data_IF_134165953818
#
_entry.id   IF_134165953818
#
_cell.length_a   1.000
_cell.length_b   1.000
_cell.length_c   1.000
_cell.angle_alpha   90.00
_cell.angle_beta   90.00
_cell.angle_gamma   90.00
#
_symmetry.space_group_name_H-M   'P 1'
#
loop_
_entity.id
_entity.type
_entity.pdbx_description
1 polymer ?
#
# COMPACT_ATOMS: atom_id res chain seq x y z
N UNK A 1 -10.24 5.50 -24.24
CA UNK A 1 -8.86 5.38 -24.26
C UNK A 1 -8.93 3.84 -25.25
N UNK A 2 -7.89 3.23 -25.23
CA UNK A 2 -8.12 1.71 -26.07
C UNK A 2 -7.41 1.16 -24.91
N UNK A 3 -7.94 -0.44 -24.68
CA UNK A 3 -7.44 -1.34 -23.56
C UNK A 3 -6.08 -1.33 -23.81
N UNK A 4 -5.55 -1.43 -24.56
CA UNK A 4 -4.13 -2.48 -24.98
C UNK A 4 -3.06 -0.68 -24.59
N UNK A 5 -3.70 0.45 -24.49
CA UNK A 5 -2.91 1.75 -23.90
C UNK A 5 -3.15 1.71 -22.62
N UNK A 6 -3.91 0.93 -21.85
CA UNK A 6 -3.91 1.58 -20.12
C UNK A 6 -3.04 0.42 -19.44
N UNK A 7 -2.54 -0.59 -20.00
CA UNK A 7 -1.83 -2.18 -19.54
C UNK A 7 -0.04 -1.86 -19.88
N UNK A 8 0.60 -1.96 -18.67
CA UNK A 8 1.79 -2.28 -18.67
C UNK A 8 2.30 -3.22 -17.99
N UNK A 9 1.84 -3.95 -17.88
CA UNK A 9 2.71 -5.07 -17.07
C UNK A 9 3.58 -5.90 -18.36
N UNK A 10 3.92 -6.63 -17.76
CA UNK A 10 5.27 -7.61 -19.07
C UNK A 10 4.54 -8.36 -19.11
N UNK A 11 4.57 -9.15 -20.58
CA UNK A 11 4.21 -10.84 -20.29
C UNK A 11 4.53 -11.70 -19.70
N UNK A 12 3.93 -12.15 -18.96
CA UNK A 12 3.56 -13.37 -17.51
C UNK A 12 4.30 -12.43 -16.74
N UNK A 13 3.92 -11.32 -16.22
CA UNK A 13 3.95 -10.70 -15.00
C UNK A 13 2.92 -11.69 -13.99
N UNK A 14 3.91 -12.29 -12.88
CA UNK A 14 3.01 -12.50 -11.54
C UNK A 14 3.09 -11.52 -10.68
N UNK A 15 1.81 -11.36 -10.57
CA UNK A 15 1.29 -9.95 -9.80
C UNK A 15 2.03 -10.02 -8.07
N UNK A 16 2.61 -9.50 -7.59
CA UNK A 16 3.16 -9.83 -6.20
C UNK A 16 1.71 -9.49 -5.51
N UNK A 17 1.11 -8.87 -5.63
CA UNK A 17 -0.14 -8.64 -4.40
C UNK A 17 -1.10 -9.35 -5.02
N UNK A 18 -1.39 -10.05 -5.88
CA UNK A 18 -2.15 -10.90 -5.94
C UNK A 18 -1.77 -12.33 -5.19
N UNK A 19 -0.29 -12.50 -5.41
CA UNK A 19 0.32 -13.37 -4.65
C UNK A 19 0.03 -13.23 -2.99
N UNK A 20 -0.06 -12.12 -2.39
CA UNK A 20 -0.25 -11.66 -1.30
C UNK A 20 -1.94 -11.70 -0.61
N UNK A 21 -2.56 -11.52 -1.45
CA UNK A 21 -3.83 -12.08 -1.20
C UNK A 21 -4.25 -13.05 -1.28
N UNK A 22 -3.53 -14.01 -2.22
CA UNK A 22 -3.57 -15.86 -2.01
C UNK A 22 -3.03 -16.25 -0.83
N UNK A 23 -2.14 -15.51 -0.24
CA UNK A 23 -1.62 -16.02 1.05
C UNK A 23 -0.38 -16.54 0.38
N UNK A 24 0.02 -16.25 -0.38
CA UNK A 24 1.57 -16.89 -1.58
C UNK A 24 2.91 -15.45 -0.63
N UNK A 25 3.98 -15.84 0.38
CA UNK A 25 4.40 -15.13 0.49
C UNK A 25 6.23 -15.18 0.20
N UNK A 26 6.76 -14.49 -0.49
CA UNK A 26 8.03 -14.26 -0.32
C UNK A 26 8.94 -13.67 0.33
N UNK A 27 10.50 -13.04 -0.09
CA UNK A 27 11.48 -12.60 0.39
C UNK A 27 10.49 -10.62 0.75
N UNK A 28 9.99 -10.24 0.31
CA UNK A 28 9.74 -8.73 0.07
C UNK A 28 8.16 -9.04 0.83
N UNK A 29 7.72 -9.69 1.34
CA UNK A 29 6.72 -9.37 2.00
C UNK A 29 6.39 -11.36 2.92
N UNK A 30 5.18 -10.65 4.25
CA UNK A 30 4.67 -11.54 5.01
C UNK A 30 3.76 -11.86 5.64
N UNK A 31 3.27 -12.75 6.53
CA UNK A 31 1.85 -12.94 6.59
C UNK A 31 2.07 -11.62 7.94
N UNK A 32 2.72 -11.44 8.65
CA UNK A 32 2.27 -9.97 9.61
C UNK A 32 2.64 -8.96 9.02
N UNK A 33 2.65 -8.37 7.74
CA UNK A 33 2.44 -7.00 7.37
C UNK A 33 0.90 -7.08 7.17
N UNK A 34 0.46 -8.01 7.19
CA UNK A 34 -1.08 -7.82 7.01
C UNK A 34 -1.54 -6.84 8.03
N UNK A 35 -2.47 -5.52 7.44
CA UNK A 35 -3.23 -4.87 9.07
C UNK A 35 -4.80 -4.86 8.54
N UNK A 36 -5.19 -5.04 7.61
CA UNK A 36 -6.53 -5.42 7.17
C UNK A 36 -7.26 -5.78 6.49
N UNK A 37 -8.49 -6.54 6.44
CA UNK A 37 -9.17 -7.37 5.08
C UNK A 37 -10.58 -7.09 5.12
N UNK A 38 -10.94 -6.79 4.05
CA UNK A 38 -12.66 -6.87 3.87
C UNK A 38 -12.93 -8.03 2.57
N UNK A 39 -13.82 -8.05 2.26
CA UNK A 39 -14.54 -9.26 0.77
C UNK A 39 -13.44 -8.68 -0.36
N UNK A 40 -13.13 -7.19 -0.64
CA UNK A 40 -12.57 -7.07 -1.74
C UNK A 40 -10.99 -6.27 -1.65
N UNK A 41 -10.86 -5.60 -0.13
CA UNK A 41 -9.74 -4.80 -0.26
C UNK A 41 -8.72 -5.40 0.96
N UNK A 42 -7.11 -4.90 0.57
CA UNK A 42 -6.27 -5.57 1.70
C UNK A 42 -5.65 -4.38 2.43
N UNK A 43 -5.28 -4.29 3.44
CA UNK A 43 -4.36 -2.74 3.72
C UNK A 43 -2.98 -4.03 4.14
N UNK A 44 -1.99 -3.76 3.82
CA UNK A 44 -0.93 -4.25 4.25
C UNK A 44 0.54 -3.13 4.43
N UNK A 45 1.48 -3.36 5.52
CA UNK A 45 2.48 -2.79 5.54
C UNK A 45 3.69 -2.93 4.10
N UNK A 46 3.82 -2.06 3.95
CA UNK A 46 4.81 -2.04 2.55
C UNK A 46 6.22 -2.10 3.39
N UNK A 47 6.80 -2.89 1.77
CA UNK A 47 7.90 -3.76 2.39
C UNK A 47 9.12 -2.79 1.54
N UNK A 48 9.02 -1.35 1.66
CA UNK A 48 9.89 -0.47 0.79
C UNK A 48 9.43 0.80 1.09
N UNK A 49 10.32 1.33 2.48
CA UNK A 49 10.66 2.57 2.87
C UNK A 49 11.54 3.80 2.86
N UNK A 50 10.81 4.82 2.33
CA UNK A 50 11.38 5.94 2.80
C UNK A 50 12.12 6.52 3.79
N UNK A 51 13.25 7.25 3.95
CA UNK A 51 13.85 7.25 4.93
C UNK A 51 12.87 8.57 5.85
N UNK A 52 12.99 8.74 6.99
CA UNK A 52 11.94 9.43 8.34
C UNK A 52 10.50 8.57 7.92
N UNK A 53 10.18 7.56 6.88
CA UNK A 53 8.67 7.72 6.75
C UNK A 53 8.13 6.47 7.11
N UNK A 54 8.64 5.09 8.29
CA UNK A 54 8.74 4.04 8.33
C UNK A 54 7.07 3.70 8.12
N UNK A 55 7.04 2.19 8.42
CA UNK A 55 5.59 1.76 8.35
C UNK A 55 4.38 1.98 7.79
N UNK A 56 4.58 3.11 6.87
CA UNK A 56 3.27 3.45 5.40
C UNK A 56 2.78 2.09 5.23
N UNK A 57 1.57 2.34 4.61
CA UNK A 57 0.48 1.16 4.23
C UNK A 57 0.12 1.31 2.80
N UNK A 58 0.14 -0.06 2.41
CA UNK A 58 -0.12 0.06 0.68
C UNK A 58 -1.80 -0.56 1.25
N UNK A 59 -2.74 0.01 0.35
CA UNK A 59 -4.21 -0.41 0.27
C UNK A 59 -4.37 -0.84 -0.97
N UNK A 60 -4.57 -1.90 -1.51
CA UNK A 60 -5.43 -2.34 -2.59
C UNK A 60 -6.53 -3.18 -2.62
N UNK A 61 -6.94 -3.52 -4.20
CA UNK A 61 -8.12 -4.16 -4.41
C UNK A 61 -7.54 -5.80 -4.03
N UNK A 62 -8.29 -6.69 -3.58
CA UNK A 62 -7.98 -8.10 -3.90
C UNK A 62 -8.16 -8.45 -5.48
N UNK A 63 -9.28 -8.14 -5.72
CA UNK A 63 -9.22 -8.62 -7.53
C UNK A 63 -7.90 -8.09 -7.98
N UNK A 64 -7.53 -8.06 -9.21
CA UNK A 64 -6.67 -7.46 -10.24
C UNK A 64 -7.30 -6.36 -10.84
N UNK A 65 -6.78 -5.18 -10.35
CA UNK A 65 -7.07 -4.18 -11.23
C UNK A 65 -5.39 -3.50 -11.36
N UNK A 66 -5.07 -2.97 -12.47
CA UNK A 66 -3.88 -2.57 -13.16
C UNK A 66 -3.50 -1.14 -12.55
N UNK A 67 -4.62 -0.34 -12.17
CA UNK A 67 -4.39 1.22 -12.66
C UNK A 67 -6.06 1.69 -12.23
N UNK A 68 -6.32 2.77 -12.27
CA UNK A 68 -7.22 3.90 -11.35
C UNK A 68 -8.28 3.58 -12.26
N UNK A 69 -8.09 4.00 -13.92
CA UNK A 69 -8.83 4.01 -14.82
C UNK A 69 -9.87 2.63 -15.23
N UNK A 70 -9.41 1.60 -14.78
CA UNK A 70 -10.16 0.34 -14.75
C UNK A 70 -10.91 -0.07 -13.79
N UNK A 71 -10.56 0.68 -12.53
CA UNK A 71 -10.79 0.33 -10.97
C UNK A 71 -12.73 0.36 -11.26
N UNK A 72 -13.22 -0.26 -10.61
CA UNK A 72 -14.66 -0.48 -10.73
C UNK A 72 -15.53 0.62 -9.58
N UNK A 73 -16.13 1.51 -9.80
CA UNK A 73 -15.97 2.26 -8.93
C UNK A 73 -16.58 1.93 -7.21
N UNK A 74 -17.34 0.63 -7.52
CA UNK A 74 -18.03 0.00 -6.01
C UNK A 74 -16.50 -0.20 -5.36
N UNK A 75 -15.55 -0.77 -5.88
CA UNK A 75 -14.30 -1.46 -5.36
C UNK A 75 -13.20 -0.12 -5.37
N UNK A 76 -13.37 1.16 -6.02
CA UNK A 76 -12.58 2.79 -5.56
C UNK A 76 -13.54 2.68 -4.49
N UNK A 77 -14.55 3.05 -3.75
CA UNK A 77 -15.16 3.04 -2.74
C UNK A 77 -14.63 2.57 -1.46
N UNK A 78 -14.79 1.17 -1.76
CA UNK A 78 -13.93 0.02 -0.84
C UNK A 78 -12.74 0.21 -0.94
N UNK A 79 -11.49 0.66 -1.57
CA UNK A 79 -10.72 1.06 -1.67
C UNK A 79 -10.11 2.58 -0.34
N UNK A 80 -10.96 3.42 -0.96
CA UNK A 80 -10.96 4.43 -0.56
C UNK A 80 -11.50 5.01 1.55
N UNK A 81 -12.47 3.85 1.62
CA UNK A 81 -13.00 3.52 2.62
C UNK A 81 -11.93 2.63 3.63
N UNK A 82 -11.11 2.28 3.04
CA UNK A 82 -10.38 1.75 3.85
C UNK A 82 -8.56 2.55 3.78
N UNK A 83 -8.52 2.74 2.92
CA UNK A 83 -7.63 4.04 2.96
C UNK A 83 -7.31 5.39 3.76
N UNK A 84 -8.98 5.59 4.25
CA UNK A 84 -9.38 6.71 5.28
C UNK A 84 -9.25 6.17 6.72
N UNK A 85 -9.14 4.53 7.09
CA UNK A 85 -9.50 4.08 8.23
C UNK A 85 -7.87 3.85 8.30
N UNK A 86 -6.89 3.21 7.82
CA UNK A 86 -5.93 3.03 7.42
C UNK A 86 -4.71 4.64 7.92
N UNK A 87 -5.13 5.50 7.52
CA UNK A 87 -5.32 7.21 8.09
C UNK A 87 -5.13 7.83 9.18
N UNK A 88 -6.40 7.51 9.50
CA UNK A 88 -6.64 7.54 11.08
C UNK A 88 -5.76 6.82 11.83
N UNK A 89 -5.97 5.30 11.77
CA UNK A 89 -5.03 4.44 12.48
C UNK A 89 -3.57 4.88 12.37
N UNK A 90 -3.03 5.50 11.55
CA UNK A 90 -1.55 6.07 11.32
C UNK A 90 -1.39 6.78 12.07
N UNK A 91 -2.25 7.94 11.90
CA UNK A 91 -2.17 9.53 12.98
C UNK A 91 -2.12 9.11 14.71
N UNK A 92 -3.38 8.13 14.51
CA UNK A 92 -3.73 7.85 16.46
C UNK A 92 -1.93 7.24 17.07
N UNK A 93 -1.66 6.04 16.27
CA UNK A 93 -0.80 5.09 16.63
C UNK A 93 0.94 5.27 16.87
N UNK A 94 1.23 6.30 15.38
CA UNK A 94 2.13 6.37 15.13
C UNK A 94 2.89 7.81 15.64
N UNK A 95 2.18 8.41 15.98
CA UNK A 95 2.75 10.07 17.24
C UNK A 95 3.16 10.67 15.95
N UNK A 96 2.42 10.66 14.65
CA UNK A 96 2.67 11.54 13.47
C UNK A 96 2.04 13.08 13.43
N UNK A 97 3.09 13.67 12.57
CA UNK A 97 2.63 15.40 12.39
C UNK A 97 1.54 15.34 11.24
N UNK A 98 1.38 14.56 10.48
CA UNK A 98 0.80 14.39 9.59
C UNK A 98 0.29 13.33 8.42
N UNK A 99 -0.50 13.29 7.61
CA UNK A 99 -0.58 11.85 6.83
C UNK A 99 -0.51 12.52 5.44
N UNK A 100 0.47 11.29 4.31
CA UNK A 100 0.25 11.65 3.21
C UNK A 100 -0.35 10.16 1.94
N UNK A 101 -1.25 10.63 1.19
CA UNK A 101 -1.66 9.42 0.38
C UNK A 101 -0.94 9.34 -0.68
N UNK A 102 -0.71 8.81 -1.75
CA UNK A 102 -0.29 8.52 -3.40
C UNK A 102 -0.54 7.14 -3.85
N UNK A 103 -1.10 7.92 -5.23
CA UNK A 103 -1.76 6.74 -6.05
C UNK A 103 -0.79 6.98 -7.63
N UNK A 104 -0.39 5.82 -8.01
CA UNK A 104 0.53 6.25 -9.25
C UNK A 104 -0.19 5.46 -10.26
N UNK A 105 -0.41 5.60 -11.97
CA UNK A 105 -0.84 5.01 -12.69
C UNK A 105 0.05 5.07 -13.92
N UNK A 106 0.54 3.84 -14.44
CA UNK A 106 1.33 3.95 -15.57
C UNK A 106 2.29 4.28 -15.33
N UNK A 107 3.74 3.99 -16.32
CA UNK A 107 5.02 4.25 -16.13
C UNK A 107 5.11 5.81 -15.76
N UNK A 108 4.66 6.87 -16.53
CA UNK A 108 4.92 8.08 -16.84
C UNK A 108 4.29 8.58 -14.98
N UNK A 109 3.29 7.89 -14.49
CA UNK A 109 3.27 8.31 -13.02
C UNK A 109 4.04 7.62 -12.21
N UNK A 110 5.36 6.74 -12.45
CA UNK A 110 5.96 6.45 -11.27
C UNK A 110 5.04 4.94 -10.56
N UNK A 111 4.45 4.88 -11.68
CA UNK A 111 3.86 2.94 -10.40
C UNK A 111 4.88 2.36 -11.18
N UNK A 112 5.41 1.07 -10.12
CA UNK A 112 6.27 0.05 -9.85
C UNK A 112 5.55 -1.23 -10.24
N UNK A 113 4.04 -1.54 -8.88
CA UNK A 113 3.77 -2.76 -9.29
C UNK A 113 2.46 -2.60 -10.25
N UNK A 114 2.18 -3.15 -11.07
CA UNK A 114 1.03 -2.90 -12.44
C UNK A 114 -0.08 -3.67 -11.26
N UNK A 115 -0.42 -3.40 -10.29
CA UNK A 115 -1.71 -3.56 -9.68
C UNK A 115 -2.23 -2.36 -8.82
N UNK A 116 -3.30 -1.91 -8.75
CA UNK A 116 -3.83 -0.29 -8.06
C UNK A 116 -3.46 -0.27 -6.99
N UNK A 117 -2.79 0.45 -6.48
CA UNK A 117 -2.71 0.48 -4.81
C UNK A 117 -2.39 2.26 -4.33
N UNK A 118 -2.64 1.97 -3.23
CA UNK A 118 -2.59 3.47 -2.43
C UNK A 118 -1.46 3.46 -1.27
N UNK A 119 -0.73 4.38 -1.39
CA UNK A 119 0.25 4.48 -0.36
C UNK A 119 -0.19 5.61 0.32
N UNK A 120 -0.54 5.34 2.02
CA UNK A 120 -0.61 5.76 3.03
C UNK A 120 0.35 6.32 3.85
N UNK A 121 1.36 7.51 3.86
CA UNK A 121 2.48 7.58 4.40
C UNK A 121 2.10 8.15 6.48
N UNK A 122 2.75 8.17 7.18
CA UNK A 122 2.99 8.56 8.11
C UNK A 122 3.65 10.04 7.58
N UNK A 123 3.30 11.43 8.51
CA UNK A 123 4.54 12.38 7.73
C UNK A 123 4.77 12.94 9.15
N UNK A 124 6.09 13.75 9.24
CA UNK A 124 7.13 13.89 10.63
C UNK A 124 7.38 15.23 9.95
N UNK A 125 7.39 16.35 10.67
CA UNK A 125 8.25 17.85 10.05
C UNK A 125 9.58 17.46 9.90
N UNK A 126 9.98 18.04 8.75
CA UNK A 126 11.14 17.55 7.98
C UNK A 126 11.38 16.23 7.74
N UNK A 127 10.71 15.37 7.43
CA UNK A 127 10.84 13.94 6.87
C UNK A 127 11.45 13.91 5.72
N UNK A 128 11.22 15.16 4.90
CA UNK A 128 11.54 15.14 3.29
C UNK A 128 10.77 14.42 2.27
N UNK A 129 10.19 13.77 2.58
CA UNK A 129 9.56 12.58 1.66
C UNK A 129 10.05 12.67 0.39
N UNK A 130 9.26 13.83 -0.16
CA UNK A 130 9.29 13.77 -2.01
C UNK A 130 10.98 14.15 -2.06
N UNK A 131 11.50 14.64 -1.67
CA UNK A 131 12.97 15.11 -2.05
C UNK A 131 13.97 13.93 -1.96
N UNK A 132 13.43 12.89 -0.82
CA UNK A 132 14.49 11.54 -0.52
C UNK A 132 14.22 10.67 -1.60
N UNK A 133 12.90 10.90 -2.41
CA UNK A 133 12.14 9.77 -3.15
C UNK A 133 13.61 8.34 -3.40
N UNK A 134 14.41 8.52 -4.26
CA UNK A 134 15.51 7.86 -4.22
C UNK A 134 16.05 7.02 -3.50
N UNK A 135 16.01 7.47 -2.22
CA UNK A 135 16.51 6.38 -0.78
C UNK A 135 15.54 5.79 -0.51
N UNK A 136 14.62 5.42 -0.96
CA UNK A 136 13.53 4.18 -0.30
C UNK A 136 14.38 3.45 -1.07
N UNK A 137 14.13 1.71 0.37
CA UNK A 137 14.84 0.67 0.75
C UNK A 137 14.06 -0.15 0.99
N UNK A 138 14.19 -1.44 0.58
CA UNK A 138 13.46 -3.00 1.03
C UNK A 138 14.04 -2.82 2.85
N UNK A 139 12.80 -3.19 3.73
CA UNK A 139 13.50 -3.43 4.58
C UNK A 139 13.03 -4.74 5.47
N UNK A 140 13.20 -5.41 6.32
CA UNK A 140 13.56 -6.70 6.86
C UNK A 140 12.02 -6.93 7.67
N UNK A 141 11.46 -8.01 7.47
CA UNK A 141 10.13 -8.39 7.71
C UNK A 141 10.12 -8.51 9.48
N UNK A 142 11.63 -8.53 10.41
CA UNK A 142 11.31 -8.15 11.67
C UNK A 142 11.27 -6.28 11.72
N UNK A 143 11.64 -5.59 11.21
CA UNK A 143 11.24 -4.22 11.13
C UNK A 143 10.01 -3.63 10.85
N UNK A 144 9.58 -4.09 9.96
CA UNK A 144 7.67 -3.95 9.57
C UNK A 144 6.79 -4.80 10.84
N UNK A 145 7.08 -5.88 11.30
CA UNK A 145 6.16 -6.68 12.28
C UNK A 145 5.74 -5.47 13.44
N UNK A 146 6.39 -5.10 14.25
CA UNK A 146 5.80 -3.99 15.01
C UNK A 146 4.39 -2.93 14.58
N UNK A 147 4.78 -2.57 13.22
CA UNK A 147 4.22 -1.21 13.01
C UNK A 147 2.72 -2.62 12.67
N UNK A 148 3.03 -3.38 11.60
CA UNK A 148 1.72 -4.77 11.26
C UNK A 148 0.71 -4.90 12.54
N UNK A 149 1.88 -5.33 13.78
CA UNK A 149 0.68 -5.56 15.50
C UNK A 149 -0.11 -4.22 15.74
N UNK A 150 0.65 -3.02 15.95
CA UNK A 150 0.22 -1.57 16.27
C UNK A 150 -1.25 -1.95 15.40
N UNK A 151 -0.91 -1.83 14.39
CA UNK A 151 -2.29 -1.17 13.48
C UNK A 151 -3.21 -2.65 13.40
N UNK A 152 -2.88 -3.63 13.15
CA UNK A 152 -4.24 -5.03 13.63
C UNK A 152 -4.62 -4.61 15.16
N UNK A 153 -4.23 -4.47 15.95
CA UNK A 153 -4.63 -4.56 17.27
C UNK A 153 -6.21 -3.17 17.07
N UNK A 154 -5.65 -1.75 16.38
CA UNK A 154 -6.76 -0.98 16.47
C UNK A 154 -7.92 -1.28 15.80
N UNK A 155 -7.41 -2.51 14.60
CA UNK A 155 -8.94 -2.70 13.64
C UNK A 155 -9.35 -4.14 14.11
N UNK A 156 -8.79 -4.28 15.14
CA UNK A 156 -9.89 -5.41 16.00
C UNK A 156 -10.50 -4.93 17.55
N UNK A 157 -10.37 -3.68 17.55
CA UNK A 157 -10.72 -2.77 18.46
C UNK A 157 -11.96 -2.19 17.79
N UNK A 158 -12.49 -2.21 16.80
CA UNK A 158 -13.87 -1.84 16.02
C UNK A 158 -14.79 -2.40 15.55
#
# INVERSE_FOLDING_TARGET
MRADELHHEPPGYRCPFCRYALGEFDEYNASTDLVARTDNVIARISPKWWPDNPGHVLVSPIEHFENLYTLPTSVGHSVFDLVQAVAVAIREEYGCDGVSTRQHNEPAGNQDVWHHHVHVFPRYEDDRLYSRHGEAAYVSPQARAPYGALLRARFSEC
#
